data_IF_000058569004
#
_entry.id   IF_000058569004
#
_cell.length_a   1.000
_cell.length_b   1.000
_cell.length_c   1.000
_cell.angle_alpha   90.00
_cell.angle_beta   90.00
_cell.angle_gamma   90.00
#
_symmetry.space_group_name_H-M   'P 1'
#
loop_
_entity.id
_entity.type
_entity.pdbx_description
1 polymer ?
#
# COMPACT_ATOMS: atom_id res chain seq x y z
N UNK A 1 46.21 37.69 32.81
CA UNK A 1 45.03 37.81 32.61
C UNK A 1 44.30 37.18 31.48
N UNK A 2 43.30 35.83 31.54
CA UNK A 2 42.10 35.30 32.82
C UNK A 2 42.54 33.47 32.33
N UNK A 3 42.82 32.87 33.83
CA UNK A 3 41.74 31.66 33.87
C UNK A 3 40.41 31.71 33.48
N UNK A 4 40.24 30.45 33.97
CA UNK A 4 39.22 30.02 34.32
C UNK A 4 38.17 29.64 33.04
N UNK A 5 38.47 28.33 32.63
CA UNK A 5 37.13 27.33 31.61
C UNK A 5 36.45 26.57 32.85
N UNK A 6 35.19 26.83 32.82
CA UNK A 6 34.36 26.52 34.15
C UNK A 6 33.92 24.97 33.48
N UNK A 7 33.35 24.48 34.46
CA UNK A 7 32.89 23.27 34.69
C UNK A 7 31.83 22.79 33.85
N UNK A 8 31.45 21.41 33.47
CA UNK A 8 30.63 20.58 32.42
C UNK A 8 29.65 20.55 33.55
N UNK A 9 28.56 20.74 34.36
CA UNK A 9 27.51 20.23 35.02
C UNK A 9 26.73 19.07 34.61
N UNK A 10 26.69 17.78 34.83
CA UNK A 10 25.50 16.70 34.78
C UNK A 10 24.35 16.85 34.94
N UNK A 11 23.56 16.85 34.05
CA UNK A 11 21.73 17.18 34.51
C UNK A 11 21.35 15.81 33.94
N UNK A 12 20.76 14.88 35.06
CA UNK A 12 20.21 13.71 34.87
C UNK A 12 18.82 13.66 34.92
N UNK A 13 18.23 13.38 33.36
CA UNK A 13 17.28 13.66 33.92
C UNK A 13 16.35 12.14 34.38
N UNK A 14 15.69 12.00 35.76
CA UNK A 14 15.16 11.20 35.95
C UNK A 14 13.39 11.46 35.66
N UNK A 15 13.22 10.36 34.60
CA UNK A 15 11.78 10.16 34.93
C UNK A 15 11.36 9.00 35.54
N UNK A 16 10.59 9.30 36.22
CA UNK A 16 9.90 8.61 37.07
C UNK A 16 8.50 8.06 36.32
N UNK A 17 8.56 7.05 35.75
CA UNK A 17 7.13 6.47 35.46
C UNK A 17 6.33 6.45 36.61
N UNK A 18 5.46 7.14 36.81
CA UNK A 18 4.11 6.44 37.99
C UNK A 18 3.35 5.59 36.71
N UNK A 19 2.85 4.71 37.01
CA UNK A 19 2.22 3.83 36.38
C UNK A 19 0.45 3.58 37.44
N UNK A 20 -0.18 5.22 37.25
CA UNK A 20 -1.01 5.30 37.71
C UNK A 20 -2.06 4.24 37.65
N UNK A 21 -2.08 2.64 38.40
CA UNK A 21 -3.66 1.89 38.20
C UNK A 21 -4.20 2.72 38.44
N UNK A 22 -5.15 2.58 37.26
CA UNK A 22 -6.56 2.88 37.03
C UNK A 22 -7.54 1.90 37.77
N UNK A 23 -8.27 2.38 38.84
CA UNK A 23 -9.10 1.38 39.40
C UNK A 23 -10.03 0.16 38.94
N UNK A 24 -9.62 -1.07 39.14
CA UNK A 24 -9.89 -2.06 39.24
C UNK A 24 -11.68 -1.98 38.53
N UNK A 25 -11.90 -1.65 37.63
CA UNK A 25 -13.37 -1.82 37.05
C UNK A 25 -13.49 -3.13 36.84
N UNK A 26 -14.65 -3.99 37.47
CA UNK A 26 -14.58 -5.29 36.84
C UNK A 26 -15.03 -5.56 35.90
N UNK A 27 -13.71 -5.72 35.06
CA UNK A 27 -13.61 -6.84 33.77
C UNK A 27 -14.69 -7.16 33.42
N UNK A 28 -15.63 -6.31 32.42
CA UNK A 28 -17.24 -7.43 31.85
C UNK A 28 -16.84 -8.09 30.75
N UNK A 29 -17.66 -9.07 29.95
CA UNK A 29 -17.37 -9.63 29.14
C UNK A 29 -17.00 -8.63 28.19
N UNK A 30 -18.99 -7.64 28.03
CA UNK A 30 -19.00 -6.43 27.27
C UNK A 30 -17.92 -5.91 26.70
N UNK A 31 -17.41 -4.97 27.94
CA UNK A 31 -15.96 -3.84 27.83
C UNK A 31 -14.98 -5.26 27.47
N UNK A 32 -14.87 -5.86 27.82
CA UNK A 32 -13.29 -6.92 27.27
C UNK A 32 -13.42 -6.83 25.83
N UNK A 33 -15.08 -7.52 25.28
CA UNK A 33 -15.27 -7.54 23.78
C UNK A 33 -14.58 -5.85 22.74
N UNK A 34 -15.28 -4.83 23.43
CA UNK A 34 -15.50 -3.81 22.98
C UNK A 34 -14.02 -3.09 22.82
N UNK A 35 -13.21 -3.76 24.16
CA UNK A 35 -11.61 -3.12 24.16
C UNK A 35 -10.51 -4.14 23.19
N UNK A 36 -11.16 -5.35 22.77
CA UNK A 36 -10.60 -6.35 22.21
C UNK A 36 -10.91 -5.92 20.67
N UNK A 37 -11.86 -5.38 19.81
CA UNK A 37 -12.39 -5.16 18.42
C UNK A 37 -11.83 -3.88 18.44
N UNK A 38 -11.58 -2.83 19.20
CA UNK A 38 -10.84 -1.58 19.18
C UNK A 38 -9.00 -1.55 19.02
N UNK A 39 -8.41 -2.54 19.40
CA UNK A 39 -7.30 -2.71 19.53
C UNK A 39 -6.44 -3.92 18.75
N UNK A 40 -7.33 -4.39 18.30
CA UNK A 40 -6.62 -5.78 17.86
C UNK A 40 -6.52 -4.95 16.43
N UNK A 41 -5.03 -5.35 15.99
CA UNK A 41 -4.43 -4.84 14.71
C UNK A 41 -5.11 -5.99 13.36
N UNK A 42 -4.92 -6.79 13.41
CA UNK A 42 -5.20 -7.86 12.44
C UNK A 42 -6.75 -7.31 11.92
N UNK A 43 -8.12 -7.12 12.41
CA UNK A 43 -9.14 -6.48 12.16
C UNK A 43 -8.90 -5.16 11.24
N UNK A 44 -8.29 -4.39 11.76
CA UNK A 44 -7.75 -2.92 11.04
C UNK A 44 -6.98 -3.48 9.53
N UNK A 45 -6.08 -4.39 9.72
CA UNK A 45 -5.35 -4.56 8.42
C UNK A 45 -6.26 -5.34 7.29
N UNK A 46 -7.30 -6.08 7.97
CA UNK A 46 -8.43 -7.08 7.17
C UNK A 46 -9.39 -5.81 6.35
N UNK A 47 -9.45 -4.94 7.34
CA UNK A 47 -10.46 -3.86 7.07
C UNK A 47 -9.80 -2.69 5.72
N UNK A 48 -8.50 -2.73 6.00
CA UNK A 48 -8.02 -1.71 4.83
C UNK A 48 -7.59 -2.74 3.23
N UNK A 49 -7.26 -4.08 3.24
CA UNK A 49 -8.13 -5.28 2.44
C UNK A 49 -8.71 -5.14 1.94
N UNK A 50 -10.03 -5.04 3.11
CA UNK A 50 -11.26 -4.81 1.87
C UNK A 50 -11.33 -3.62 1.13
N UNK A 51 -11.10 -2.61 2.12
CA UNK A 51 -11.29 -1.52 1.39
C UNK A 51 -10.45 -1.09 0.01
N UNK A 52 -9.26 -1.90 -0.21
CA UNK A 52 -8.05 -2.08 -1.09
C UNK A 52 -8.94 -2.88 -2.50
N UNK A 53 -9.65 -3.70 -2.23
CA UNK A 53 -10.29 -4.79 -2.60
C UNK A 53 -11.80 -3.69 -3.72
N UNK A 54 -12.29 -3.26 -2.86
CA UNK A 54 -13.68 -2.40 -3.40
C UNK A 54 -12.83 -1.00 -4.45
N UNK A 55 -11.42 -0.37 -4.36
CA UNK A 55 -10.89 0.08 -5.22
C UNK A 55 -10.79 -0.15 -6.22
N UNK A 56 -10.49 -1.60 -6.63
CA UNK A 56 -9.97 -2.24 -7.65
C UNK A 56 -11.50 -2.47 -8.55
N UNK A 57 -12.62 -2.49 -8.27
CA UNK A 57 -13.83 -2.22 -9.02
C UNK A 57 -13.82 -0.48 -9.29
N UNK A 58 -13.48 -0.03 -9.08
CA UNK A 58 -13.14 1.29 -9.80
C UNK A 58 -12.17 1.67 -10.40
N UNK A 59 -11.10 0.32 -10.53
CA UNK A 59 -9.74 1.48 -11.38
C UNK A 59 -10.81 0.45 -12.70
N UNK A 60 -11.36 -0.59 -12.42
CA UNK A 60 -12.08 -1.59 -13.97
C UNK A 60 -13.15 -0.69 -14.54
N UNK A 61 -13.86 0.20 -13.70
CA UNK A 61 -14.86 1.27 -14.09
C UNK A 61 -13.71 2.47 -15.41
N UNK A 62 -12.39 3.03 -14.45
CA UNK A 62 -11.93 4.06 -15.05
C UNK A 62 -10.90 3.68 -16.42
N UNK A 63 -11.27 2.28 -17.00
CA UNK A 63 -10.31 2.12 -18.06
C UNK A 63 -11.15 2.51 -19.34
N UNK A 64 -12.73 3.09 -19.09
CA UNK A 64 -13.00 3.64 -19.69
C UNK A 64 -12.11 5.27 -20.33
N UNK A 65 -11.76 5.49 -19.28
CA UNK A 65 -11.42 6.97 -19.66
C UNK A 65 -9.96 6.74 -20.52
N UNK A 66 -9.50 7.66 -21.52
CA UNK A 66 -8.70 7.68 -22.75
C UNK A 66 -7.20 7.63 -21.89
N UNK A 67 -6.10 7.81 -21.84
CA UNK A 67 -4.50 7.94 -21.49
C UNK A 67 -3.88 8.67 -22.41
N UNK A 68 -3.22 10.30 -22.33
CA UNK A 68 -2.69 11.13 -22.87
C UNK A 68 -1.19 10.75 -22.05
N UNK A 69 -0.17 10.69 -22.98
CA UNK A 69 0.90 9.99 -22.55
C UNK A 69 2.18 11.07 -23.59
N UNK A 70 2.69 11.61 -22.57
CA UNK A 70 3.70 13.09 -23.23
C UNK A 70 5.15 12.42 -23.36
N UNK A 71 5.87 12.43 -24.29
CA UNK A 71 7.16 11.88 -23.80
C UNK A 71 8.29 12.70 -24.68
N UNK A 72 9.71 12.88 -23.98
CA UNK A 72 10.49 13.87 -25.20
C UNK A 72 11.81 12.85 -24.83
N UNK A 73 12.41 12.84 -25.88
CA UNK A 73 13.82 11.96 -25.62
C UNK A 73 15.02 12.64 -26.73
N UNK A 74 16.26 13.01 -26.06
CA UNK A 74 17.35 12.96 -26.40
C UNK A 74 18.56 12.18 -26.78
N UNK A 75 19.09 11.81 -27.89
CA UNK A 75 19.66 10.16 -27.74
C UNK A 75 21.31 11.28 -28.93
N UNK A 76 22.21 10.48 -28.53
CA UNK A 76 23.72 10.82 -29.10
C UNK A 76 23.74 9.68 -29.52
N UNK A 77 24.00 9.44 -31.03
CA UNK A 77 23.98 7.85 -31.70
C UNK A 77 25.14 7.72 -32.72
N UNK A 78 25.78 6.47 -33.81
CA UNK A 78 26.10 6.52 -34.66
C UNK A 78 24.94 6.53 -36.09
N UNK A 79 25.21 6.85 -37.21
CA UNK A 79 24.52 7.49 -38.05
C UNK A 79 24.52 5.94 -39.17
N UNK A 80 24.02 4.86 -38.39
CA UNK A 80 24.34 2.99 -39.23
C UNK A 80 23.21 2.72 -38.86
N UNK A 81 21.78 3.06 -40.10
CA UNK A 81 20.73 2.28 -40.09
C UNK A 81 19.87 2.46 -39.63
N UNK A 82 19.64 2.13 -38.30
CA UNK A 82 18.50 2.46 -37.22
C UNK A 82 18.75 3.92 -37.13
N UNK A 83 18.28 5.31 -37.62
CA UNK A 83 18.18 6.61 -37.56
C UNK A 83 17.59 6.74 -36.20
N UNK A 84 18.03 6.50 -35.15
CA UNK A 84 17.85 7.28 -33.30
C UNK A 84 17.87 5.53 -32.88
N UNK A 85 18.76 5.64 -32.04
CA UNK A 85 18.73 5.00 -30.63
C UNK A 85 17.25 5.70 -29.85
N UNK A 86 16.05 5.20 -30.15
CA UNK A 86 15.00 5.48 -29.31
C UNK A 86 14.95 4.53 -28.13
N UNK A 87 14.58 4.73 -27.17
CA UNK A 87 13.92 3.99 -26.15
C UNK A 87 12.54 3.80 -25.71
N UNK A 88 12.20 2.62 -26.59
CA UNK A 88 10.82 2.08 -26.59
C UNK A 88 10.02 2.42 -25.73
N UNK A 89 9.95 3.02 -24.52
CA UNK A 89 9.26 3.21 -23.68
C UNK A 89 8.50 4.66 -23.90
N UNK A 90 7.43 4.79 -24.68
CA UNK A 90 6.47 5.83 -24.65
C UNK A 90 6.62 6.83 -26.26
N UNK A 91 7.64 5.85 -27.00
CA UNK A 91 7.75 6.30 -28.33
C UNK A 91 7.93 5.00 -29.35
N UNK A 92 7.05 5.47 -30.54
CA UNK A 92 6.88 4.22 -31.54
C UNK A 92 7.90 4.26 -32.32
N UNK A 93 9.07 3.12 -32.43
CA UNK A 93 10.00 3.61 -33.31
C UNK A 93 9.81 3.67 -34.79
N UNK A 94 10.52 4.92 -34.97
CA UNK A 94 10.80 5.35 -35.78
C UNK A 94 11.81 4.96 -37.23
N UNK A 95 11.89 4.36 -37.98
CA UNK A 95 13.19 3.88 -38.90
C UNK A 95 13.46 4.87 -39.95
N UNK A 96 14.43 5.46 -40.01
CA UNK A 96 15.36 6.32 -41.02
C UNK A 96 15.78 5.20 -42.44
N UNK A 97 15.48 6.29 -43.28
CA UNK A 97 16.51 5.67 -44.34
C UNK A 97 17.39 5.12 -44.51
N UNK A 98 17.85 4.17 -45.83
CA UNK A 98 18.99 3.10 -45.26
C UNK A 98 19.82 3.60 -46.55
N UNK A 99 21.18 3.63 -45.24
CA UNK A 99 22.36 4.16 -45.32
C UNK A 99 23.29 3.13 -46.69
N UNK A 100 23.66 2.93 -47.51
CA UNK A 100 24.34 2.17 -48.22
C UNK A 100 26.09 2.15 -48.00
N UNK A 101 26.19 2.36 -46.21
CA UNK A 101 27.83 2.46 -46.21
C UNK A 101 27.50 2.64 -44.43
N UNK A 102 28.69 2.16 -43.69
CA UNK A 102 28.36 2.68 -42.24
C UNK A 102 29.08 4.07 -42.26
N UNK A 103 28.71 4.78 -41.82
CA UNK A 103 28.99 5.80 -40.71
C UNK A 103 29.21 6.01 -39.37
N UNK A 104 30.68 6.31 -38.96
CA UNK A 104 30.56 5.86 -37.71
C UNK A 104 31.00 7.52 -37.30
N UNK A 105 30.28 8.74 -37.87
CA UNK A 105 30.33 10.15 -37.02
C UNK A 105 29.10 9.92 -36.59
N UNK A 106 29.12 10.42 -35.18
CA UNK A 106 28.34 11.42 -34.21
C UNK A 106 27.26 11.65 -34.54
N UNK A 107 26.39 11.57 -34.43
CA UNK A 107 24.61 12.14 -34.74
C UNK A 107 24.10 12.55 -33.19
N UNK A 108 23.35 13.44 -33.30
CA UNK A 108 22.72 14.00 -31.76
C UNK A 108 21.28 13.92 -32.80
N UNK A 109 20.23 13.58 -32.12
CA UNK A 109 18.98 13.05 -32.17
C UNK A 109 18.10 13.64 -31.78
N UNK A 110 16.87 14.07 -31.34
CA UNK A 110 15.83 14.35 -30.39
C UNK A 110 14.65 13.77 -31.35
N UNK A 111 13.59 13.33 -30.18
CA UNK A 111 12.10 13.10 -30.62
C UNK A 111 11.38 13.19 -29.31
N UNK A 112 10.17 13.79 -29.93
CA UNK A 112 8.82 13.79 -28.82
C UNK A 112 7.43 13.00 -29.44
N UNK A 113 7.13 12.62 -28.77
CA UNK A 113 5.81 11.59 -28.65
C UNK A 113 4.72 12.60 -28.15
N UNK A 114 3.26 12.36 -28.51
CA UNK A 114 1.98 12.10 -27.52
C UNK A 114 1.29 10.97 -27.87
N UNK A 115 1.27 10.53 -27.26
CA UNK A 115 0.50 9.12 -27.48
C UNK A 115 -0.81 9.29 -26.83
N UNK A 116 -2.29 9.11 -27.50
CA UNK A 116 -3.47 8.49 -27.20
C UNK A 116 -3.98 7.33 -27.15
N UNK A 117 -4.34 6.23 -26.04
CA UNK A 117 -4.54 5.65 -25.93
C UNK A 117 -6.28 5.35 -25.48
N UNK A 118 -7.53 4.83 -26.00
CA UNK A 118 -8.37 4.53 -25.96
C UNK A 118 -9.26 3.48 -26.47
N UNK A 119 -9.69 2.93 -25.55
CA UNK A 119 -10.04 1.84 -25.70
C UNK A 119 -12.51 1.90 -25.37
N UNK A 120 -12.73 2.61 -26.02
CA UNK A 120 -14.46 2.47 -25.82
C UNK A 120 -14.72 1.22 -25.82
N UNK A 121 -14.47 0.31 -26.85
CA UNK A 121 -15.17 -0.95 -27.04
C UNK A 121 -14.12 -2.19 -26.84
N UNK A 122 -14.87 -3.09 -25.54
CA UNK A 122 -13.95 -3.84 -25.50
C UNK A 122 -14.70 -5.59 -25.25
N UNK A 123 -15.37 -6.04 -26.03
CA UNK A 123 -16.61 -6.85 -26.09
C UNK A 123 -16.84 -8.05 -24.78
N UNK A 124 -16.94 -7.21 -23.77
CA UNK A 124 -17.82 -7.41 -22.58
C UNK A 124 -15.91 -7.88 -21.63
N UNK A 125 -14.92 -7.77 -21.58
CA UNK A 125 -13.47 -7.75 -21.00
C UNK A 125 -13.84 -7.12 -20.08
N UNK A 126 -14.27 -5.45 -19.99
CA UNK A 126 -14.11 -5.08 -18.93
C UNK A 126 -15.26 -5.20 -17.98
N UNK A 127 -16.07 -5.22 -18.49
CA UNK A 127 -17.06 -6.26 -17.67
C UNK A 127 -17.40 -7.45 -16.51
N UNK A 128 -16.28 -8.18 -17.14
CA UNK A 128 -15.88 -9.10 -16.73
C UNK A 128 -14.73 -9.29 -15.88
N UNK A 129 -14.07 -7.98 -16.26
CA UNK A 129 -13.13 -7.83 -14.78
C UNK A 129 -13.79 -6.86 -13.46
N UNK A 130 -14.33 -6.09 -13.89
CA UNK A 130 -15.49 -5.86 -12.66
C UNK A 130 -16.18 -6.41 -12.25
N UNK A 131 -16.60 -7.24 -12.88
CA UNK A 131 -17.44 -8.95 -11.95
C UNK A 131 -16.17 -9.58 -10.93
N UNK A 132 -15.09 -9.82 -11.58
CA UNK A 132 -14.25 -10.25 -10.97
C UNK A 132 -14.10 -9.64 -9.67
N UNK A 133 -13.24 -8.37 -9.92
CA UNK A 133 -12.87 -7.27 -8.61
C UNK A 133 -14.00 -7.36 -7.67
N UNK A 134 -15.37 -7.52 -7.82
CA UNK A 134 -16.63 -7.47 -6.98
C UNK A 134 -16.46 -8.92 -6.59
N UNK A 135 -16.44 -10.21 -7.21
CA UNK A 135 -16.26 -11.21 -6.52
C UNK A 135 -15.32 -11.08 -5.48
N UNK A 136 -13.94 -10.85 -5.50
CA UNK A 136 -12.43 -10.42 -4.63
C UNK A 136 -12.73 -9.55 -3.66
N UNK A 137 -13.79 -8.62 -3.93
CA UNK A 137 -14.39 -7.95 -2.87
C UNK A 137 -15.08 -8.57 -1.81
N UNK A 138 -16.08 -9.60 -2.07
CA UNK A 138 -16.91 -10.24 -1.36
C UNK A 138 -16.18 -11.36 -0.92
N UNK A 139 -15.22 -11.63 -0.83
CA UNK A 139 -14.33 -12.64 -0.50
C UNK A 139 -13.37 -11.71 0.73
N UNK A 140 -13.01 -10.61 0.86
CA UNK A 140 -12.06 -10.10 1.64
C UNK A 140 -13.15 -9.55 2.79
N UNK A 141 -14.75 -8.99 2.14
CA UNK A 141 -15.96 -9.14 2.99
C UNK A 141 -15.91 -10.50 4.37
N UNK A 142 -16.53 -11.19 3.75
CA UNK A 142 -16.26 -12.63 4.30
C UNK A 142 -15.62 -12.94 5.03
N UNK A 143 -13.71 -12.91 4.60
CA UNK A 143 -13.08 -13.04 5.50
C UNK A 143 -12.29 -12.20 6.74
N UNK A 144 -13.02 -10.74 6.46
CA UNK A 144 -13.16 -9.83 7.72
C UNK A 144 -13.98 -9.93 8.38
N UNK A 145 -15.24 -10.37 8.36
CA UNK A 145 -16.55 -11.06 9.16
C UNK A 145 -16.20 -12.26 9.77
N UNK A 146 -15.47 -13.39 9.08
CA UNK A 146 -14.64 -14.19 9.96
C UNK A 146 -13.83 -14.17 11.23
N UNK A 147 -12.92 -12.71 10.53
CA UNK A 147 -11.95 -12.69 11.58
C UNK A 147 -12.77 -11.85 12.86
N UNK A 148 -13.64 -11.20 12.85
CA UNK A 148 -14.49 -10.31 13.64
C UNK A 148 -14.97 -11.53 14.78
N UNK A 149 -15.69 -12.63 14.03
CA UNK A 149 -16.28 -13.66 14.81
C UNK A 149 -14.88 -14.48 15.73
N UNK A 150 -13.98 -14.95 15.05
CA UNK A 150 -13.22 -16.03 15.52
C UNK A 150 -12.56 -14.81 16.56
N UNK A 151 -12.24 -13.81 16.41
CA UNK A 151 -11.88 -12.65 17.60
C UNK A 151 -12.47 -12.76 18.75
N UNK A 152 -14.03 -12.72 18.39
CA UNK A 152 -14.57 -12.64 19.67
C UNK A 152 -14.75 -13.87 20.75
N UNK A 153 -15.03 -15.17 19.88
CA UNK A 153 -15.23 -16.33 20.25
C UNK A 153 -13.32 -16.46 21.09
N UNK A 154 -12.32 -15.85 20.38
CA UNK A 154 -11.36 -16.22 21.55
C UNK A 154 -10.73 -15.09 22.56
N UNK A 155 -11.57 -13.87 22.27
CA UNK A 155 -12.01 -12.73 23.70
C UNK A 155 -12.76 -13.90 24.74
N UNK A 156 -14.10 -14.31 24.36
CA UNK A 156 -14.69 -14.76 25.62
C UNK A 156 -13.91 -16.07 26.17
N UNK A 157 -13.41 -16.86 25.25
CA UNK A 157 -12.97 -18.16 25.60
C UNK A 157 -11.65 -17.56 27.11
N UNK A 158 -10.61 -16.80 26.17
CA UNK A 158 -9.95 -16.30 27.13
C UNK A 158 -10.58 -15.43 28.51
N UNK A 159 -11.75 -15.03 28.39
CA UNK A 159 -12.34 -14.30 29.17
C UNK A 159 -12.72 -15.65 30.49
N UNK A 160 -13.12 -16.34 29.82
CA UNK A 160 -13.99 -17.67 31.03
C UNK A 160 -12.22 -18.18 32.00
N UNK A 161 -11.90 -18.80 30.69
CA UNK A 161 -10.50 -18.62 31.11
C UNK A 161 -9.44 -18.15 32.75
N UNK A 162 -9.92 -16.74 32.96
CA UNK A 162 -9.00 -15.65 33.20
C UNK A 162 -10.22 -15.77 34.54
N UNK A 163 -11.55 -15.94 34.54
CA UNK A 163 -12.65 -16.00 35.93
C UNK A 163 -12.49 -17.17 36.26
N UNK A 164 -11.81 -18.50 35.72
CA UNK A 164 -11.95 -19.50 36.31
C UNK A 164 -10.67 -19.51 36.95
N UNK A 165 -9.25 -18.98 36.34
CA UNK A 165 -7.93 -19.13 37.13
C UNK A 165 -8.01 -17.80 38.34
N UNK A 166 -9.56 -16.80 38.76
CA UNK A 166 -9.50 -15.99 39.93
C UNK A 166 -10.35 -16.59 40.63
N UNK A 167 -11.11 -17.88 40.80
CA UNK A 167 -12.19 -18.30 41.19
C UNK A 167 -11.07 -19.31 42.24
N UNK A 168 -10.46 -20.03 41.21
CA UNK A 168 -9.27 -21.04 41.69
C UNK A 168 -8.58 -20.35 43.00
N UNK A 169 -7.57 -19.02 42.99
CA UNK A 169 -6.69 -18.13 43.76
C UNK A 169 -7.49 -17.79 44.72
N UNK A 170 -8.76 -17.55 44.32
CA UNK A 170 -9.46 -17.25 45.54
C UNK A 170 -10.35 -18.60 46.83
N UNK A 171 -10.06 -19.21 46.54
CA UNK A 171 -10.32 -20.86 47.41
C UNK A 171 -9.57 -21.08 47.86
N UNK A 172 -7.77 -20.63 47.76
CA UNK A 172 -7.12 -21.56 48.69
C UNK A 172 -7.06 -20.23 49.98
#
# INVERSE_FOLDING_TARGET
MKQGLSLFFCCTFSISIAFSQDSLHHLTLDLALRIAEENYPLLKAKEYKKEAANTQIGLGKNTLVPSLDISYQANLATANNITGMFYPSGMIPMSGPVFSSNNYSSAFGSAASLLLNWQPLTFGWRNANINTAKAETNIELADFQNEIFNHKVNVISNYLDLLLANNLLFSI
#
